data_IF_671173904253
#
_entry.id   IF_671173904253
#
_cell.length_a   1.000
_cell.length_b   1.000
_cell.length_c   1.000
_cell.angle_alpha   90.00
_cell.angle_beta   90.00
_cell.angle_gamma   90.00
#
_symmetry.space_group_name_H-M   'P 1'
#
loop_
_entity.id
_entity.type
_entity.pdbx_description
1 polymer ?
#
# COMPACT_ATOMS: atom_id res chain seq x y z
N UNK A 1 67.38 -20.31 -36.81
CA UNK A 1 66.80 -20.30 -37.49
C UNK A 1 65.36 -19.63 -36.99
N UNK A 2 64.54 -19.07 -36.77
CA UNK A 2 63.61 -19.19 -36.64
C UNK A 2 63.18 -17.54 -36.46
N UNK A 3 62.40 -17.79 -37.73
CA UNK A 3 61.43 -16.57 -38.63
C UNK A 3 60.07 -16.04 -37.95
N UNK A 4 60.13 -15.15 -37.39
CA UNK A 4 58.81 -14.74 -36.45
C UNK A 4 58.17 -13.70 -37.67
N UNK A 5 57.19 -14.96 -37.86
CA UNK A 5 56.20 -14.44 -39.19
C UNK A 5 55.04 -13.30 -38.50
N UNK A 6 55.29 -12.27 -38.28
CA UNK A 6 54.38 -11.28 -37.93
C UNK A 6 52.91 -11.38 -38.68
N UNK A 7 51.55 -11.53 -37.49
CA UNK A 7 50.89 -10.63 -39.03
C UNK A 7 50.73 -9.69 -38.60
N UNK A 8 50.20 -8.75 -39.46
CA UNK A 8 49.48 -7.44 -39.39
C UNK A 8 48.43 -7.71 -39.61
N UNK A 9 47.69 -7.19 -38.27
CA UNK A 9 46.23 -7.36 -38.32
C UNK A 9 46.38 -5.74 -37.93
N UNK A 10 45.17 -5.61 -38.80
CA UNK A 10 44.66 -4.44 -39.17
C UNK A 10 43.28 -4.02 -38.11
N UNK A 11 43.37 -3.85 -36.58
CA UNK A 11 42.42 -3.54 -36.19
C UNK A 11 41.35 -2.12 -36.50
N UNK A 12 40.58 -2.36 -37.80
CA UNK A 12 39.92 -1.23 -37.72
C UNK A 12 38.62 -0.86 -36.65
N UNK A 13 39.48 0.11 -36.17
CA UNK A 13 38.50 0.85 -34.79
C UNK A 13 37.56 1.66 -35.86
N UNK A 14 36.27 1.17 -35.30
CA UNK A 14 35.48 1.90 -36.02
C UNK A 14 34.92 3.01 -35.10
N UNK A 15 35.40 4.25 -35.08
CA UNK A 15 35.39 5.59 -35.01
C UNK A 15 33.51 5.78 -34.64
N UNK A 16 33.06 5.67 -33.08
CA UNK A 16 32.09 5.77 -32.92
C UNK A 16 31.89 7.54 -33.08
N UNK A 17 31.51 7.83 -34.15
CA UNK A 17 30.25 8.70 -34.28
C UNK A 17 29.34 8.89 -34.10
N UNK A 18 29.23 9.84 -32.87
CA UNK A 18 28.19 10.21 -32.69
C UNK A 18 27.12 10.87 -33.69
N UNK A 19 26.41 10.04 -34.22
CA UNK A 19 25.84 9.89 -35.28
C UNK A 19 25.43 11.76 -35.17
N UNK A 20 25.42 12.73 -36.09
CA UNK A 20 24.76 13.58 -36.79
C UNK A 20 22.94 13.63 -36.24
N UNK A 21 22.59 14.52 -35.72
CA UNK A 21 20.95 14.17 -35.70
C UNK A 21 20.50 13.72 -36.47
N UNK A 22 19.75 12.56 -36.90
CA UNK A 22 19.05 12.29 -38.03
C UNK A 22 18.35 13.06 -38.63
N UNK A 23 18.26 13.67 -40.05
CA UNK A 23 17.28 14.57 -41.00
C UNK A 23 15.78 14.59 -40.43
N UNK A 24 15.83 13.00 -40.24
CA UNK A 24 14.04 12.83 -39.22
C UNK A 24 13.68 13.38 -38.05
N UNK A 25 14.90 13.58 -37.36
CA UNK A 25 14.82 14.08 -35.54
C UNK A 25 15.02 15.65 -35.70
N UNK A 26 15.85 16.03 -36.82
CA UNK A 26 15.88 17.69 -36.55
C UNK A 26 14.48 17.98 -37.21
N UNK A 27 13.55 17.54 -38.64
CA UNK A 27 12.67 17.60 -38.95
C UNK A 27 11.53 17.35 -37.85
N UNK A 28 11.23 16.65 -36.91
CA UNK A 28 10.68 16.25 -35.87
C UNK A 28 10.63 17.50 -34.76
N UNK A 29 11.75 18.09 -34.12
CA UNK A 29 12.42 19.02 -33.41
C UNK A 29 11.71 20.43 -33.65
N UNK A 30 11.76 20.59 -35.30
CA UNK A 30 11.43 21.63 -36.03
C UNK A 30 9.61 21.94 -35.93
N UNK A 31 8.79 20.80 -36.29
CA UNK A 31 7.51 20.75 -36.60
C UNK A 31 7.47 20.50 -34.69
N UNK A 32 7.86 20.23 -33.83
CA UNK A 32 7.25 20.41 -32.42
C UNK A 32 7.12 21.98 -32.13
N UNK A 33 8.37 22.42 -32.51
CA UNK A 33 8.57 23.90 -32.32
C UNK A 33 7.61 25.25 -32.53
N UNK A 34 7.29 24.61 -34.34
CA UNK A 34 6.66 25.28 -35.13
C UNK A 34 5.30 25.40 -34.76
N UNK A 35 4.65 24.36 -34.14
CA UNK A 35 3.72 23.82 -33.50
C UNK A 35 3.04 24.67 -32.59
N UNK A 36 2.13 25.68 -32.45
CA UNK A 36 1.93 26.19 -30.89
C UNK A 36 0.67 24.90 -30.15
N UNK A 37 1.23 24.65 -28.97
CA UNK A 37 0.48 23.62 -28.16
C UNK A 37 -1.24 24.39 -28.15
N UNK A 38 -2.32 24.41 -28.73
CA UNK A 38 -3.17 25.06 -28.49
C UNK A 38 -3.72 24.47 -26.82
N UNK A 39 -3.63 25.16 -26.04
CA UNK A 39 -4.08 24.76 -24.53
C UNK A 39 -5.77 24.69 -24.79
N UNK A 40 -6.30 23.91 -24.52
CA UNK A 40 -7.44 23.78 -24.34
C UNK A 40 -7.67 24.26 -22.91
N UNK A 41 -8.65 25.04 -22.68
CA UNK A 41 -9.36 25.03 -21.04
C UNK A 41 -9.71 23.69 -20.57
N UNK A 42 -8.81 23.71 -19.28
CA UNK A 42 -9.38 22.33 -18.84
C UNK A 42 -11.30 22.69 -18.31
N UNK A 43 -11.52 21.21 -18.77
CA UNK A 43 -13.09 21.00 -18.13
C UNK A 43 -12.89 19.72 -17.30
N UNK A 44 -13.76 19.89 -16.05
CA UNK A 44 -14.24 18.65 -14.88
C UNK A 44 -14.90 18.03 -15.92
N UNK A 45 -14.62 16.68 -15.43
CA UNK A 45 -15.12 15.40 -16.59
C UNK A 45 -15.55 14.50 -15.56
N UNK A 46 -16.42 13.75 -15.71
CA UNK A 46 -16.49 12.35 -14.85
C UNK A 46 -15.16 11.36 -15.08
N UNK A 47 -15.16 10.39 -13.77
CA UNK A 47 -13.86 9.30 -13.85
C UNK A 47 -14.34 8.57 -15.01
N UNK A 48 -15.74 8.10 -15.62
CA UNK A 48 -16.22 7.01 -16.00
C UNK A 48 -15.92 7.68 -17.70
N UNK A 49 -15.64 9.03 -17.97
CA UNK A 49 -14.92 9.39 -19.48
C UNK A 49 -13.86 10.10 -19.41
N UNK A 50 -13.12 9.52 -18.16
CA UNK A 50 -11.70 10.27 -18.06
C UNK A 50 -10.60 9.66 -18.72
N UNK A 51 -10.91 8.33 -19.46
CA UNK A 51 -9.56 7.67 -20.35
C UNK A 51 -8.97 8.06 -21.75
N UNK A 52 -8.31 8.27 -21.62
CA UNK A 52 -7.34 8.96 -22.65
C UNK A 52 -7.14 10.31 -22.85
N UNK A 53 -7.93 10.92 -21.66
CA UNK A 53 -7.45 12.47 -21.16
C UNK A 53 -6.49 12.82 -20.73
N UNK A 54 -6.11 13.97 -20.45
CA UNK A 54 -4.33 14.55 -19.72
C UNK A 54 -4.75 14.93 -18.71
N UNK A 55 -4.46 14.96 -17.41
CA UNK A 55 -4.72 15.85 -16.48
C UNK A 55 -3.88 16.77 -16.53
N UNK A 56 -4.80 18.13 -15.62
CA UNK A 56 -4.46 19.40 -15.97
C UNK A 56 -3.50 19.86 -14.45
N UNK A 57 -3.61 19.24 -13.62
CA UNK A 57 -3.03 19.39 -12.33
C UNK A 57 -2.89 17.85 -11.55
N UNK A 58 -1.88 17.65 -10.59
CA UNK A 58 -1.76 17.01 -9.85
C UNK A 58 -3.21 16.64 -9.00
N UNK A 59 -3.61 15.16 -9.34
CA UNK A 59 -4.46 14.79 -8.38
C UNK A 59 -3.53 13.75 -7.04
N UNK A 60 -4.34 14.74 -5.82
CA UNK A 60 -3.82 14.44 -4.67
C UNK A 60 -4.53 13.48 -3.57
N UNK A 61 -3.86 12.71 -2.96
CA UNK A 61 -5.13 12.08 -1.87
C UNK A 61 -6.11 12.80 -0.70
N UNK A 62 -7.36 13.16 -1.39
CA UNK A 62 -8.05 13.60 -0.16
C UNK A 62 -7.64 13.43 1.38
N UNK A 63 -8.10 11.88 1.44
CA UNK A 63 -7.61 10.97 3.27
C UNK A 63 -6.75 10.24 2.97
N UNK A 64 -6.81 9.68 4.11
CA UNK A 64 -5.73 8.34 4.61
C UNK A 64 -5.70 7.16 3.95
N UNK A 65 -5.62 6.60 3.30
CA UNK A 65 -5.76 5.20 3.03
C UNK A 65 -5.12 4.08 3.75
N UNK A 66 -5.57 3.31 4.34
CA UNK A 66 -7.16 2.91 5.37
C UNK A 66 -7.23 4.94 6.13
N UNK A 67 -8.40 4.99 6.04
CA UNK A 67 -8.80 6.47 6.77
C UNK A 67 -8.74 6.00 8.17
N UNK A 68 -8.81 4.67 8.84
CA UNK A 68 -8.36 4.39 9.89
C UNK A 68 -7.47 3.35 10.28
N UNK A 69 -7.27 2.79 11.60
CA UNK A 69 -6.22 1.49 12.21
C UNK A 69 -7.52 0.51 11.61
N UNK A 70 -7.57 -0.64 10.79
CA UNK A 70 -8.08 -1.83 10.46
C UNK A 70 -7.40 -2.97 10.68
N UNK A 71 -8.46 -4.14 11.29
CA UNK A 71 -8.07 -5.49 11.04
C UNK A 71 -8.23 -5.97 9.79
N UNK A 72 -6.81 -6.86 9.42
CA UNK A 72 -6.92 -7.58 8.79
C UNK A 72 -7.24 -8.74 8.67
N UNK A 73 -8.01 -9.48 9.18
CA UNK A 73 -8.55 -11.00 9.29
C UNK A 73 -9.11 -11.09 10.20
N UNK A 74 -10.29 -12.02 10.21
CA UNK A 74 -11.23 -12.78 10.72
C UNK A 74 -10.88 -13.20 12.54
N UNK A 75 -11.20 -12.73 13.37
CA UNK A 75 -11.01 -12.93 14.70
C UNK A 75 -11.45 -11.98 15.84
N UNK A 76 -10.84 -12.01 17.02
CA UNK A 76 -11.52 -11.12 17.95
C UNK A 76 -10.10 -10.11 18.53
N UNK A 77 -10.44 -8.67 18.47
CA UNK A 77 -9.95 -7.76 18.70
C UNK A 77 -9.79 -8.02 21.05
N UNK A 78 -8.47 -7.80 20.90
CA UNK A 78 -7.69 -7.39 22.32
C UNK A 78 -7.13 -6.80 22.88
N UNK A 79 -7.21 -6.26 23.75
CA UNK A 79 -5.92 -5.64 24.74
C UNK A 79 -4.48 -7.09 24.49
N UNK A 80 -3.64 -6.42 23.57
CA UNK A 80 -2.13 -7.23 23.59
C UNK A 80 -1.91 -7.47 24.90
N UNK A 81 -1.84 -6.78 25.81
CA UNK A 81 -1.06 -6.94 27.31
C UNK A 81 -1.69 -8.15 27.77
N UNK A 82 -3.10 -8.49 28.20
CA UNK A 82 -4.06 -9.21 28.78
C UNK A 82 -3.13 -10.45 27.72
N UNK A 83 -2.40 -11.00 26.67
CA UNK A 83 -2.13 -11.79 25.57
C UNK A 83 -0.62 -12.50 26.39
N UNK A 84 -0.04 -11.28 27.18
CA UNK A 84 1.15 -11.34 27.40
C UNK A 84 1.99 -12.51 28.19
N UNK A 85 1.43 -13.33 28.57
CA UNK A 85 1.09 -14.36 29.84
C UNK A 85 1.13 -15.77 28.95
N UNK A 86 0.27 -15.30 27.84
CA UNK A 86 -0.48 -16.90 27.04
C UNK A 86 0.70 -17.83 26.66
N UNK A 87 0.53 -18.89 27.03
CA UNK A 87 1.92 -20.37 26.22
C UNK A 87 0.68 -21.52 26.04
N UNK A 88 1.57 -22.71 25.83
CA UNK A 88 1.03 -23.85 25.93
C UNK A 88 0.55 -24.55 27.08
N UNK A 89 1.66 -24.16 27.97
CA UNK A 89 1.15 -24.16 29.01
C UNK A 89 0.31 -23.12 30.48
N UNK A 90 0.38 -22.08 29.68
CA UNK A 90 -0.59 -21.13 30.44
C UNK A 90 -1.52 -20.19 29.46
N UNK A 91 -2.84 -21.21 29.65
CA UNK A 91 -3.53 -21.01 28.14
C UNK A 91 -4.70 -19.15 28.78
N UNK A 92 -4.18 -18.64 27.84
CA UNK A 92 -5.16 -17.08 28.42
C UNK A 92 -6.78 -17.30 27.67
N UNK A 93 -7.55 -16.51 28.46
CA UNK A 93 -9.13 -16.51 28.53
C UNK A 93 -9.33 -15.53 28.29
N UNK A 94 -10.57 -15.01 27.23
CA UNK A 94 -11.23 -13.97 27.35
C UNK A 94 -12.62 -13.79 27.04
N UNK A 95 -13.39 -13.02 27.22
CA UNK A 95 -14.87 -12.90 27.20
C UNK A 95 -15.01 -11.92 25.95
N UNK A 96 -15.94 -12.68 25.34
CA UNK A 96 -16.61 -11.75 23.91
C UNK A 96 -17.78 -10.89 24.51
N UNK A 97 -17.39 -9.75 24.19
CA UNK A 97 -18.54 -8.56 25.05
C UNK A 97 -18.96 -7.89 23.84
N UNK A 98 -18.90 -8.56 22.65
CA UNK A 98 -19.49 -7.48 21.23
C UNK A 98 -18.83 -7.35 19.92
N UNK A 99 -19.02 -6.95 19.34
CA UNK A 99 -18.59 -7.28 17.88
C UNK A 99 -19.02 -6.25 17.60
N UNK A 100 -17.62 -5.73 16.14
CA UNK A 100 -17.78 -4.52 15.17
C UNK A 100 -16.73 -4.88 13.86
N UNK A 101 -18.20 -4.14 12.73
CA UNK A 101 -18.14 -4.90 11.41
C UNK A 101 -17.81 -3.95 10.69
N UNK A 102 -16.88 -4.60 9.37
CA UNK A 102 -16.71 -3.69 8.42
C UNK A 102 -17.76 -2.29 8.21
N UNK A 103 -17.62 -1.28 8.03
CA UNK A 103 -18.06 -0.23 7.57
C UNK A 103 -18.74 0.88 9.58
N UNK A 104 -18.42 0.10 10.56
CA UNK A 104 -18.99 0.51 11.62
C UNK A 104 -17.95 2.08 12.24
N UNK A 105 -18.50 3.01 12.26
CA UNK A 105 -17.64 4.71 12.58
C UNK A 105 -17.16 4.29 13.73
N UNK A 106 -17.16 3.53 15.07
CA UNK A 106 -17.10 3.13 16.14
C UNK A 106 -16.25 1.85 16.34
N UNK A 107 -15.75 2.18 17.93
CA UNK A 107 -15.14 0.29 18.17
C UNK A 107 -15.38 0.85 19.43
N UNK A 108 -15.83 0.05 20.20
CA UNK A 108 -16.20 0.25 21.74
C UNK A 108 -14.56 -0.19 22.38
N UNK A 109 -14.38 0.81 23.35
CA UNK A 109 -13.25 0.39 24.60
C UNK A 109 -13.38 -0.59 25.09
N UNK A 110 -12.19 -1.90 25.10
CA UNK A 110 -11.88 -3.38 25.58
C UNK A 110 -11.60 -2.96 27.05
N UNK A 111 -12.11 -3.61 28.04
CA UNK A 111 -11.80 -3.92 29.52
C UNK A 111 -10.93 -5.20 29.51
N UNK A 112 -10.41 -5.40 30.50
CA UNK A 112 -9.02 -6.52 30.71
C UNK A 112 -9.87 -7.30 30.64
N UNK A 113 -8.91 -9.00 29.61
CA UNK A 113 -9.99 -10.14 29.94
C UNK A 113 -10.92 -9.91 28.99
N UNK A 114 -11.60 -8.98 28.24
CA UNK A 114 -12.04 -8.76 26.83
C UNK A 114 -11.97 -8.76 25.69
N UNK A 115 -12.79 -8.81 24.91
CA UNK A 115 -12.61 -9.05 23.68
C UNK A 115 -13.76 -8.87 22.25
N UNK A 116 -13.83 -7.81 21.00
CA UNK A 116 -14.51 -7.51 20.41
C UNK A 116 -14.30 -9.04 18.75
N UNK A 117 -15.37 -8.88 18.74
CA UNK A 117 -15.55 -9.85 17.75
C UNK A 117 -15.49 -9.47 16.16
N UNK A 118 -14.30 -9.22 15.22
CA UNK A 118 -14.10 -8.54 13.96
C UNK A 118 -13.93 -9.23 13.00
N UNK A 119 -13.96 -8.07 11.84
CA UNK A 119 -14.33 -8.92 10.66
C UNK A 119 -13.02 -8.24 9.57
N UNK A 120 -12.43 -8.58 8.75
CA UNK A 120 -11.43 -7.85 7.85
C UNK A 120 -11.83 -6.79 7.02
N UNK A 121 -11.31 -5.20 7.63
CA UNK A 121 -11.71 -4.16 7.62
C UNK A 121 -12.50 -3.51 8.30
N UNK A 122 -12.88 -3.92 9.78
CA UNK A 122 -12.92 -3.56 10.77
C UNK A 122 -12.13 -2.78 11.58
N UNK A 123 -13.14 -1.14 11.62
CA UNK A 123 -12.09 -0.29 12.46
C UNK A 123 -11.44 -1.21 13.85
N UNK A 124 -10.09 -0.85 14.36
CA UNK A 124 -9.22 -1.28 15.32
C UNK A 124 -9.04 0.06 16.16
N UNK A 125 -9.50 0.45 17.40
CA UNK A 125 -9.72 1.33 18.14
C UNK A 125 -9.10 0.79 19.33
N UNK A 126 -8.42 2.04 19.93
CA UNK A 126 -7.66 1.50 21.58
C UNK A 126 -5.91 1.30 20.95
N UNK A 127 -5.12 2.36 22.42
CA UNK A 127 -3.67 1.93 22.17
C UNK A 127 -3.57 0.67 22.83
N UNK A 128 -2.15 -0.18 21.90
CA UNK A 128 -1.63 -1.60 22.22
C UNK A 128 -2.72 -2.63 22.40
N UNK A 129 -4.19 -2.73 20.96
CA UNK A 129 -4.48 -3.42 20.73
C UNK A 129 -4.05 -4.42 19.96
N UNK A 130 -4.41 -6.04 20.03
CA UNK A 130 -4.33 -7.39 18.96
C UNK A 130 -5.46 -7.72 18.54
N UNK A 131 -4.94 -8.31 17.50
CA UNK A 131 -5.73 -9.54 16.60
C UNK A 131 -6.00 -10.63 17.05
N UNK A 132 -6.31 -11.91 17.27
CA UNK A 132 -6.44 -13.41 17.38
C UNK A 132 -7.39 -13.66 16.41
N UNK A 133 -6.43 -14.49 15.40
CA UNK A 133 -7.35 -15.01 14.22
C UNK A 133 -8.23 -16.28 15.03
N UNK A 134 -9.32 -16.03 13.73
CA UNK A 134 -10.34 -17.09 14.55
C UNK A 134 -9.79 -18.50 14.64
N UNK A 135 -8.87 -18.61 13.81
CA UNK A 135 -8.56 -20.40 14.08
C UNK A 135 -7.93 -20.52 15.04
N UNK A 136 -6.85 -19.52 15.75
CA UNK A 136 -6.35 -19.83 16.75
C UNK A 136 -7.11 -19.44 17.95
N UNK A 137 -8.34 -19.26 18.21
CA UNK A 137 -9.42 -18.95 19.51
C UNK A 137 -9.90 -20.53 19.19
N UNK A 138 -9.89 -21.07 20.40
CA UNK A 138 -10.90 -22.16 21.00
C UNK A 138 -12.23 -21.54 21.55
N UNK A 139 -13.38 -21.25 21.30
CA UNK A 139 -14.52 -20.47 21.17
C UNK A 139 -15.26 -21.97 22.14
N UNK A 140 -15.88 -21.29 23.20
CA UNK A 140 -17.21 -21.74 23.88
C UNK A 140 -18.13 -21.12 24.67
N UNK A 141 -19.29 -20.99 24.08
CA UNK A 141 -20.29 -19.67 24.37
C UNK A 141 -19.91 -18.31 23.98
N UNK A 142 -19.79 -17.58 25.38
CA UNK A 142 -19.26 -15.97 25.19
C UNK A 142 -17.91 -16.04 25.36
N UNK A 143 -16.67 -17.01 25.59
CA UNK A 143 -15.48 -16.94 25.96
C UNK A 143 -14.87 -17.50 24.54
N UNK A 144 -13.40 -17.47 24.83
CA UNK A 144 -12.36 -18.07 24.31
C UNK A 144 -11.18 -17.90 24.87
N UNK A 145 -10.09 -18.99 24.03
CA UNK A 145 -9.09 -19.58 24.97
C UNK A 145 -8.13 -18.99 23.59
N UNK A 146 -6.42 -18.72 23.95
CA UNK A 146 -5.46 -18.71 22.91
C UNK A 146 -4.53 -19.35 24.04
N UNK A 147 -3.33 -19.89 23.33
CA UNK A 147 -2.22 -20.49 23.25
C UNK A 147 -0.87 -19.94 23.22
N UNK A 148 -0.57 -18.92 22.70
CA UNK A 148 0.51 -17.56 22.78
C UNK A 148 0.19 -16.11 23.15
N UNK A 149 0.69 -15.37 22.83
CA UNK A 149 0.75 -14.05 23.04
C UNK A 149 0.89 -13.54 21.84
N UNK A 150 -0.12 -12.12 21.68
CA UNK A 150 0.18 -11.25 20.94
C UNK A 150 1.04 -9.85 21.01
N UNK A 151 1.69 -9.37 20.06
CA UNK A 151 2.15 -8.15 20.00
C UNK A 151 1.13 -7.11 19.63
N UNK A 152 0.81 -6.16 20.23
CA UNK A 152 0.19 -4.44 19.71
C UNK A 152 0.58 -4.27 18.27
N UNK A 153 -1.07 -4.06 17.98
CA UNK A 153 -0.61 -4.21 16.14
C UNK A 153 -0.80 -5.39 15.60
N UNK A 154 -0.69 -6.37 16.29
CA UNK A 154 -1.02 -7.52 14.99
C UNK A 154 -1.98 -7.94 14.24
N UNK A 155 -1.89 -7.92 13.04
CA UNK A 155 -2.87 -8.16 12.34
C UNK A 155 -3.98 -6.65 12.57
N UNK A 156 -3.22 -5.64 12.32
CA UNK A 156 -3.87 -4.52 12.28
C UNK A 156 -2.87 -3.67 11.34
N UNK A 157 -3.77 -2.88 10.21
CA UNK A 157 -2.68 -1.94 8.94
C UNK A 157 -3.26 -0.95 10.26
N UNK A 158 -2.25 -0.19 10.23
CA UNK A 158 -2.44 1.34 10.35
C UNK A 158 -2.99 2.71 9.48
N UNK A 159 -3.65 3.36 9.89
CA UNK A 159 -4.09 4.31 9.01
C UNK A 159 -3.03 5.35 8.31
N UNK A 160 -3.30 5.05 7.03
CA UNK A 160 -3.32 5.62 6.08
C UNK A 160 -1.11 5.11 5.73
N UNK A 161 -1.32 3.72 5.70
CA UNK A 161 -0.08 2.66 5.46
C UNK A 161 -0.22 2.72 4.15
N UNK A 162 -1.26 2.86 3.01
CA UNK A 162 -1.19 3.00 1.42
C UNK A 162 -0.97 4.03 1.04
N UNK A 163 -1.79 4.86 1.68
CA UNK A 163 -1.67 6.25 1.15
C UNK A 163 -1.70 7.33 2.46
N UNK A 164 -1.26 8.36 1.99
CA UNK A 164 -1.49 9.22 3.45
C UNK A 164 -2.41 10.94 2.64
N UNK A 165 -2.94 10.98 2.79
CA UNK A 165 -3.16 12.57 2.98
C UNK A 165 -2.73 13.00 2.58
N UNK A 166 -3.04 14.37 1.18
CA UNK A 166 -2.01 15.04 1.00
C UNK A 166 -1.19 13.93 -0.14
N UNK A 167 -0.58 12.81 -0.31
CA UNK A 167 0.41 12.37 -1.42
C UNK A 167 -0.44 12.71 -2.56
N UNK A 168 1.04 12.67 -3.51
CA UNK A 168 0.42 12.73 -5.24
C UNK A 168 0.34 11.42 -5.44
N UNK A 169 -1.49 10.82 -6.15
CA UNK A 169 -1.30 9.72 -6.35
C UNK A 169 -1.29 9.88 -8.15
N UNK A 170 -1.36 10.80 -8.99
CA UNK A 170 -1.06 11.07 -10.32
C UNK A 170 -0.68 12.28 -10.62
N UNK A 171 0.16 12.46 -11.30
CA UNK A 171 0.71 14.00 -12.22
C UNK A 171 0.16 14.43 -12.64
N UNK A 172 0.11 16.11 -12.91
CA UNK A 172 0.08 16.54 -14.17
C UNK A 172 0.74 16.45 -15.23
N UNK A 173 -0.23 15.76 -16.48
CA UNK A 173 0.67 15.21 -17.73
C UNK A 173 0.10 13.80 -17.79
N UNK A 174 -0.11 12.68 -16.87
CA UNK A 174 -0.36 11.93 -16.53
C UNK A 174 -1.64 11.93 -17.39
N UNK A 175 -1.84 10.62 -18.90
CA UNK A 175 -2.86 9.93 -19.23
C UNK A 175 -3.59 9.02 -18.54
#
# INVERSE_FOLDING_TARGET
>A
MGTLHGIFITITKRENRVSEPSPLREAQERFIHAVPLRGVAPSLVAVEVANGRTLYHDVVAPIDMPPYARVIVEGFLIRAADSALASEENVGRFKIVGEVKPGDSTCPSLGAGEALRVATGSIASGEGVAVVRMWEAKVEGDTFTINRSFLPNFFIEAQGCDLKRGSTLLKAGTR
#
